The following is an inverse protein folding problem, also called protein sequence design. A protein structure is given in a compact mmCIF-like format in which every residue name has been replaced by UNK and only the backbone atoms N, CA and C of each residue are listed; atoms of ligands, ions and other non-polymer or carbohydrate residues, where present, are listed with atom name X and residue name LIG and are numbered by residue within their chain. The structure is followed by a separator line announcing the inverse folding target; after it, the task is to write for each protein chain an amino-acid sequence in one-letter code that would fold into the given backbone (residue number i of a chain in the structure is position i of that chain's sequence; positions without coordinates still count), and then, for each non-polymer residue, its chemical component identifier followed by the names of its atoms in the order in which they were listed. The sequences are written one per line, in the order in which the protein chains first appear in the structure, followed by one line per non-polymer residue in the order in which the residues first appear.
data_IF_866192035004
#
_entry.id   IF_866192035004
#
_cell.length_a   1.000
_cell.length_b   1.000
_cell.length_c   1.000
_cell.angle_alpha   90.00
_cell.angle_beta   90.00
_cell.angle_gamma   90.00
#
_symmetry.space_group_name_H-M   'P 1'
#
loop_
_entity.id
_entity.type
_entity.pdbx_description
1 polymer ?
#
# COMPACT_ATOMS: atom_id res chain seq x y z
N UNK A 1 3.38 -10.95 24.39
CA UNK A 1 3.94 -9.59 22.93
C UNK A 1 6.04 -10.29 23.41
N UNK A 2 6.66 -9.67 24.10
CA UNK A 2 7.91 -10.54 24.54
C UNK A 2 8.55 -11.20 23.98
N UNK A 3 8.11 -12.58 24.51
CA UNK A 3 8.34 -13.99 24.07
C UNK A 3 8.39 -13.88 22.66
N UNK A 4 6.86 -13.28 21.91
CA UNK A 4 6.80 -13.49 20.47
C UNK A 4 7.95 -12.62 19.78
N UNK A 5 7.98 -11.47 19.93
CA UNK A 5 8.80 -10.08 19.84
C UNK A 5 9.97 -10.77 19.55
N UNK A 6 10.92 -11.45 20.57
CA UNK A 6 12.40 -12.32 20.78
C UNK A 6 12.26 -13.34 20.16
N UNK A 7 11.21 -14.31 19.65
CA UNK A 7 11.18 -15.08 18.88
C UNK A 7 11.26 -14.62 17.65
N UNK A 8 10.38 -13.76 16.89
CA UNK A 8 9.96 -13.47 15.60
C UNK A 8 11.29 -12.33 15.06
N UNK A 9 11.65 -11.49 15.51
CA UNK A 9 13.05 -10.79 15.38
C UNK A 9 14.27 -11.78 15.05
N UNK A 10 14.38 -12.83 16.03
CA UNK A 10 15.66 -13.90 15.99
C UNK A 10 15.39 -14.60 14.72
N UNK A 11 14.27 -14.91 14.44
CA UNK A 11 13.49 -15.76 13.20
C UNK A 11 14.11 -14.89 11.93
N UNK A 12 13.66 -13.53 11.85
CA UNK A 12 13.60 -12.61 10.59
C UNK A 12 15.39 -12.26 10.41
N UNK A 13 16.05 -12.30 11.77
CA UNK A 13 17.35 -12.34 10.99
C UNK A 13 17.92 -13.57 10.50
N UNK A 14 17.69 -14.77 10.87
CA UNK A 14 18.34 -15.90 10.56
C UNK A 14 17.76 -16.33 8.98
N UNK A 15 16.53 -15.90 8.77
CA UNK A 15 15.90 -16.19 7.26
C UNK A 15 16.98 -15.11 6.57
N UNK A 16 16.81 -13.74 6.75
CA UNK A 16 17.44 -12.48 5.99
C UNK A 16 19.12 -13.40 5.90
N UNK A 17 19.71 -13.82 6.81
CA UNK A 17 21.37 -14.09 6.72
C UNK A 17 21.71 -15.37 5.89
N UNK A 18 20.84 -16.22 5.74
CA UNK A 18 20.36 -17.96 4.54
C UNK A 18 20.45 -17.38 3.50
N UNK A 19 20.08 -16.34 2.79
CA UNK A 19 20.24 -16.30 0.91
C UNK A 19 19.37 -17.03 0.39
N UNK A 20 18.39 -17.76 0.61
CA UNK A 20 17.77 -18.34 -0.24
C UNK A 20 16.19 -17.99 0.18
N UNK A 21 15.34 -17.33 -1.35
CA UNK A 21 14.19 -16.96 -1.08
C UNK A 21 13.49 -17.67 -0.34
N UNK A 22 13.23 -17.11 0.91
CA UNK A 22 12.11 -17.69 1.84
C UNK A 22 10.83 -16.47 2.53
N UNK A 23 10.84 -15.22 1.55
CA UNK A 23 9.75 -14.84 1.32
C UNK A 23 8.09 -15.37 1.85
N UNK A 24 8.03 -16.55 1.72
CA UNK A 24 6.78 -16.79 2.49
C UNK A 24 7.06 -16.91 4.09
N UNK A 25 8.47 -17.66 4.43
CA UNK A 25 8.55 -17.64 5.78
C UNK A 25 8.53 -16.29 6.47
N UNK A 26 9.03 -15.32 5.68
CA UNK A 26 9.38 -13.85 6.17
C UNK A 26 7.99 -13.28 6.14
N UNK A 27 7.16 -13.39 5.44
CA UNK A 27 6.08 -12.75 5.54
C UNK A 27 4.98 -13.70 6.54
N UNK A 28 5.02 -14.56 7.10
CA UNK A 28 4.26 -15.42 8.12
C UNK A 28 5.22 -14.92 9.34
N UNK A 29 6.49 -14.55 9.52
CA UNK A 29 7.10 -14.22 10.95
C UNK A 29 6.57 -12.32 11.02
N UNK A 30 6.58 -11.56 10.16
CA UNK A 30 5.50 -10.39 9.81
C UNK A 30 4.58 -10.04 10.41
N UNK A 31 3.96 -11.25 9.39
CA UNK A 31 2.36 -11.26 9.94
C UNK A 31 1.49 -11.66 11.49
N UNK A 32 2.84 -12.34 11.65
CA UNK A 32 2.74 -12.99 13.38
C UNK A 32 3.38 -11.84 14.25
N UNK A 33 3.92 -11.32 14.39
CA UNK A 33 4.76 -10.31 14.84
C UNK A 33 3.63 -9.21 14.86
N UNK A 34 2.95 -8.68 13.42
CA UNK A 34 1.35 -7.54 13.52
C UNK A 34 0.62 -7.82 14.26
N UNK A 35 0.07 -9.33 13.89
CA UNK A 35 -1.01 -9.96 15.19
C UNK A 35 -1.09 -10.11 16.56
N UNK A 36 -0.01 -9.41 17.27
CA UNK A 36 0.75 -9.61 18.43
C UNK A 36 1.23 -8.06 18.61
N UNK A 37 0.96 -6.89 17.55
CA UNK A 37 1.19 -5.84 17.72
C UNK A 37 2.60 -5.62 18.35
N UNK A 38 3.54 -6.32 17.74
CA UNK A 38 5.09 -6.07 17.86
C UNK A 38 5.72 -5.24 15.90
N UNK A 39 5.77 -4.32 16.44
CA UNK A 39 6.67 -3.52 14.92
C UNK A 39 7.70 -4.20 15.07
N UNK A 40 8.19 -4.16 12.74
CA UNK A 40 9.21 -4.30 12.83
C UNK A 40 10.57 -3.12 13.52
N UNK A 41 12.02 -3.41 13.88
CA UNK A 41 12.55 -2.56 13.77
C UNK A 41 12.95 -1.39 12.78
N UNK A 42 13.26 -0.54 12.61
CA UNK A 42 13.35 0.45 11.52
C UNK A 42 14.69 -0.35 10.76
N UNK A 43 15.58 -0.51 11.10
CA UNK A 43 16.70 -1.09 10.79
C UNK A 43 16.34 -2.29 10.08
N UNK A 44 15.68 -2.94 10.13
CA UNK A 44 15.15 -4.44 9.25
C UNK A 44 14.26 -4.26 8.22
N UNK A 45 13.45 -3.04 8.86
CA UNK A 45 12.94 -2.85 7.18
C UNK A 45 13.02 -2.67 5.44
N UNK A 46 14.28 -2.41 5.26
CA UNK A 46 15.18 -2.41 4.23
C UNK A 46 15.12 -3.68 3.73
N UNK A 47 15.73 -4.79 4.66
CA UNK A 47 16.20 -6.30 4.01
C UNK A 47 14.82 -6.88 4.06
N UNK A 48 13.73 -6.67 5.06
CA UNK A 48 12.38 -6.99 4.91
C UNK A 48 11.27 -7.09 3.77
N UNK A 49 11.05 -5.84 3.50
CA UNK A 49 10.65 -5.21 2.47
C UNK A 49 10.80 -5.84 1.43
N UNK A 50 12.74 -5.51 1.50
CA UNK A 50 12.91 -5.80 0.15
C UNK A 50 12.62 -7.27 -0.67
N UNK A 51 12.66 -8.27 0.69
CA UNK A 51 12.72 -9.73 0.16
C UNK A 51 10.94 -9.79 0.20
N UNK A 52 10.38 -9.59 0.59
CA UNK A 52 8.71 -9.34 0.39
C UNK A 52 8.45 -8.84 -1.15
N UNK A 53 8.59 -7.78 -1.72
CA UNK A 53 8.68 -7.00 -2.68
C UNK A 53 9.50 -7.79 -3.94
N UNK A 54 10.70 -7.82 -3.92
CA UNK A 54 11.84 -7.99 -4.88
C UNK A 54 12.41 -9.33 -4.74
N UNK A 55 12.25 -10.13 -5.84
CA UNK A 55 12.90 -11.15 -5.98
C UNK A 55 14.50 -11.34 -5.65
N UNK A 56 15.17 -12.46 -5.21
CA UNK A 56 16.41 -12.40 -5.32
C UNK A 56 17.42 -12.44 -6.19
N UNK A 57 17.06 -12.67 -7.07
CA UNK A 57 17.27 -12.81 -8.98
C UNK A 57 17.13 -11.56 -9.42
N UNK A 58 16.05 -10.48 -9.26
CA UNK A 58 16.04 -9.44 -9.46
C UNK A 58 16.92 -8.24 -9.94
N UNK A 59 18.14 -8.69 -10.50
CA UNK A 59 19.29 -7.53 -10.95
C UNK A 59 18.65 -6.59 -12.03
N UNK A 60 17.55 -6.63 -12.66
CA UNK A 60 16.96 -5.69 -13.69
C UNK A 60 16.47 -4.73 -12.82
N UNK A 61 15.45 -4.22 -11.99
CA UNK A 61 15.47 -3.33 -11.42
C UNK A 61 16.29 -2.10 -11.13
N UNK A 62 17.53 -2.40 -10.76
CA UNK A 62 18.36 -1.53 -10.45
C UNK A 62 18.52 -0.98 -11.94
N UNK A 63 19.34 -2.20 -12.34
CA UNK A 63 19.67 -1.28 -14.30
C UNK A 63 18.59 -0.66 -14.36
N UNK A 64 17.54 -1.09 -14.68
CA UNK A 64 16.02 -0.16 -15.56
C UNK A 64 16.00 1.06 -14.58
N UNK A 65 16.26 1.29 -13.94
CA UNK A 65 16.43 2.49 -12.92
C UNK A 65 17.59 3.96 -13.14
N UNK A 66 18.90 2.83 -13.16
CA UNK A 66 19.44 3.69 -13.87
C UNK A 66 19.28 4.43 -15.48
N UNK A 67 18.85 3.76 -16.30
CA UNK A 67 18.67 3.90 -17.83
C UNK A 67 17.63 4.53 -18.16
N UNK A 68 16.22 4.97 -17.29
CA UNK A 68 15.20 5.47 -17.33
C UNK A 68 16.13 6.97 -16.52
N UNK A 69 16.76 6.66 -15.78
CA UNK A 69 17.25 8.35 -15.04
C UNK A 69 17.87 8.58 -16.51
N UNK A 70 18.86 8.19 -17.06
CA UNK A 70 19.42 8.25 -18.45
C UNK A 70 18.69 8.93 -19.17
N UNK A 71 17.65 8.22 -19.53
CA UNK A 71 16.53 8.40 -20.61
C UNK A 71 15.44 10.05 -20.27
N UNK A 72 15.57 10.11 -18.93
CA UNK A 72 14.67 11.53 -18.34
C UNK A 72 15.68 12.56 -18.74
N UNK A 73 17.14 12.55 -18.14
CA UNK A 73 18.12 13.97 -18.96
C UNK A 73 18.26 13.92 -20.37
N UNK A 74 18.27 12.99 -21.45
CA UNK A 74 18.04 13.29 -22.43
C UNK A 74 16.91 13.52 -23.19
N UNK A 75 15.95 12.91 -22.79
CA UNK A 75 14.50 13.10 -23.45
C UNK A 75 13.40 14.10 -22.64
N UNK A 76 13.68 14.39 -21.31
CA UNK A 76 12.69 15.07 -20.84
C UNK A 76 12.90 16.86 -20.94
N UNK A 77 13.26 17.26 -21.90
CA UNK A 77 12.58 18.53 -22.19
C UNK A 77 11.73 18.43 -23.59
N UNK A 78 11.79 16.97 -24.21
CA UNK A 78 11.32 16.91 -25.63
C UNK A 78 9.76 15.95 -25.64
N UNK A 79 9.61 15.32 -24.28
CA UNK A 79 8.17 14.98 -24.33
C UNK A 79 7.27 15.51 -23.66
N UNK A 80 5.77 16.32 -24.14
CA UNK A 80 5.07 17.12 -23.19
C UNK A 80 4.39 16.44 -22.08
N UNK A 81 4.38 14.96 -22.41
CA UNK A 81 4.53 14.25 -20.63
C UNK A 81 4.88 14.42 -19.29
N UNK A 82 6.22 14.62 -20.04
CA UNK A 82 7.50 14.62 -18.77
C UNK A 82 7.99 16.27 -18.39
N UNK A 83 7.04 16.77 -19.16
CA UNK A 83 6.95 18.36 -18.53
C UNK A 83 5.90 18.77 -17.68
N UNK A 84 4.48 18.06 -17.91
CA UNK A 84 3.47 17.97 -17.03
C UNK A 84 4.01 17.16 -15.92
N UNK A 85 4.71 16.44 -16.05
CA UNK A 85 5.52 15.21 -14.56
C UNK A 85 6.28 16.37 -13.58
N UNK A 86 6.86 17.16 -14.29
CA UNK A 86 8.22 17.92 -14.07
C UNK A 86 7.62 19.54 -13.46
N UNK A 87 6.85 19.64 -14.03
CA UNK A 87 5.42 20.72 -13.28
C UNK A 87 4.99 20.57 -12.03
N UNK A 88 4.48 19.49 -12.01
CA UNK A 88 3.29 18.71 -10.77
C UNK A 88 4.15 18.38 -9.75
N UNK A 89 5.38 17.94 -10.25
CA UNK A 89 6.89 17.66 -8.54
C UNK A 89 7.29 19.26 -8.03
N UNK A 90 7.02 20.01 -9.13
CA UNK A 90 7.78 21.04 -8.51
C UNK A 90 6.36 21.49 -7.42
N UNK A 91 5.00 21.71 -8.08
CA UNK A 91 4.39 22.08 -6.72
C UNK A 91 4.31 21.19 -5.87
N UNK A 92 4.31 19.31 -5.41
CA UNK A 92 4.45 18.87 -4.65
C UNK A 92 5.03 18.62 -3.80
N UNK A 93 6.43 18.27 -4.82
CA UNK A 93 7.78 18.13 -3.73
C UNK A 93 8.11 18.98 -2.68
N UNK A 94 7.37 20.53 -2.30
CA UNK A 94 7.88 21.47 -1.40
C UNK A 94 7.16 20.82 -0.30
N UNK A 95 5.63 20.44 -0.99
CA UNK A 95 4.61 20.07 0.13
C UNK A 95 4.71 19.16 0.80
N UNK A 96 5.66 18.08 0.37
CA UNK A 96 5.66 16.47 0.86
C UNK A 96 5.86 16.37 1.78
N UNK A 97 5.61 16.32 3.02
CA UNK A 97 5.86 15.74 4.38
C UNK A 97 7.01 17.05 4.90
N UNK A 98 6.49 18.14 4.67
CA UNK A 98 7.80 19.47 5.50
C UNK A 98 7.95 19.26 6.77
N UNK A 99 7.57 18.83 7.43
CA UNK A 99 7.94 18.42 8.80
C UNK A 99 8.88 17.50 9.20
N UNK A 100 9.19 16.56 8.03
CA UNK A 100 9.96 15.40 7.86
C UNK A 100 11.96 16.34 7.63
N UNK A 101 12.28 16.14 8.88
CA UNK A 101 13.49 16.89 8.61
C UNK A 101 14.29 15.99 8.08
N UNK A 102 14.27 14.83 7.48
CA UNK A 102 14.58 13.43 6.61
C UNK A 102 14.70 13.82 5.63
N UNK A 103 13.38 13.77 5.54
CA UNK A 103 13.30 14.24 3.66
C UNK A 103 13.20 15.42 3.32
N UNK A 104 13.93 16.76 4.50
CA UNK A 104 14.00 18.11 4.18
C UNK A 104 15.39 18.30 3.64
N UNK A 105 16.41 17.26 4.01
CA UNK A 105 17.74 17.30 3.05
C UNK A 105 18.02 17.20 1.80
N UNK A 106 18.27 18.03 1.89
CA UNK A 106 18.65 18.08 -0.08
C UNK A 106 18.85 16.96 -0.55
N UNK A 107 19.94 15.94 -0.15
CA UNK A 107 20.00 14.43 -0.77
C UNK A 107 18.88 14.01 -0.71
N UNK A 108 17.82 14.29 0.37
CA UNK A 108 16.16 13.10 0.25
C UNK A 108 15.21 13.45 -0.86
N UNK A 109 15.50 15.18 -0.74
CA UNK A 109 14.66 15.45 -1.73
C UNK A 109 15.08 15.41 -3.71
N UNK A 110 16.65 15.08 -3.26
CA UNK A 110 17.01 15.37 -5.05
C UNK A 110 16.79 13.35 -5.21
N UNK A 111 16.60 12.82 -3.99
CA UNK A 111 16.62 11.03 -4.41
C UNK A 111 15.15 11.34 -4.54
N UNK A 112 14.39 11.84 -4.05
CA UNK A 112 12.41 11.63 -4.58
C UNK A 112 12.27 12.12 -5.34
N UNK A 113 13.16 13.69 -6.28
CA UNK A 113 12.36 13.87 -7.57
C UNK A 113 12.86 12.95 -8.37
N UNK A 114 13.96 12.07 -8.16
CA UNK A 114 14.91 11.47 -8.91
C UNK A 114 14.39 10.09 -9.28
N UNK A 115 13.42 9.43 -7.99
CA UNK A 115 13.25 8.28 -7.99
C UNK A 115 11.74 8.52 -8.89
N UNK A 116 10.59 9.17 -8.26
CA UNK A 116 9.39 10.21 -9.57
C UNK A 116 9.99 10.13 -10.74
N UNK A 117 10.33 10.79 -11.23
CA UNK A 117 11.27 11.34 -12.66
C UNK A 117 11.30 9.61 -13.40
N UNK A 118 11.82 9.41 -12.82
CA UNK A 118 12.05 7.40 -13.33
C UNK A 118 10.81 6.51 -13.20
N UNK A 119 10.40 6.83 -11.87
CA UNK A 119 8.84 6.30 -11.98
C UNK A 119 7.96 6.22 -13.02
N UNK A 120 8.31 7.59 -13.42
CA UNK A 120 7.13 8.57 -14.70
C UNK A 120 7.51 7.65 -15.88
N UNK A 121 8.75 8.01 -16.17
CA UNK A 121 9.67 7.37 -17.39
C UNK A 121 9.16 6.00 -17.55
N UNK A 122 9.42 5.61 -16.58
CA UNK A 122 9.14 4.11 -16.76
C UNK A 122 7.83 3.18 -16.93
N UNK A 123 6.53 4.10 -16.56
CA UNK A 123 5.19 4.12 -17.17
C UNK A 123 4.41 4.60 -17.87
N UNK A 124 5.39 5.16 -19.08
CA UNK A 124 4.94 5.48 -19.88
C UNK A 124 4.00 4.48 -21.07
N UNK A 125 5.14 3.21 -21.10
CA UNK A 125 3.98 2.67 -22.19
C UNK A 125 3.24 1.76 -21.55
N UNK A 126 3.28 1.84 -20.68
CA UNK A 126 1.44 1.41 -19.50
C UNK A 126 0.54 2.03 -19.48
N UNK A 127 0.95 3.31 -20.12
CA UNK A 127 0.10 5.06 -20.04
C UNK A 127 -0.30 5.10 -18.24
N UNK A 128 0.42 4.87 -17.52
CA UNK A 128 0.30 5.24 -16.01
C UNK A 128 0.94 6.90 -15.80
N UNK A 129 -0.35 7.51 -15.02
CA UNK A 129 -0.22 8.53 -15.18
C UNK A 129 -0.31 9.38 -13.75
N UNK A 130 0.79 10.16 -13.47
CA UNK A 130 1.24 10.59 -12.28
C UNK A 130 -0.07 11.28 -11.58
N UNK A 131 -0.40 10.95 -9.92
CA UNK A 131 -1.35 11.25 -9.33
C UNK A 131 -0.77 12.20 -8.26
N UNK A 132 -1.69 13.09 -7.68
CA UNK A 132 -0.88 13.57 -6.75
C UNK A 132 -0.93 13.33 -5.37
N UNK A 133 -0.44 13.37 -4.36
CA UNK A 133 -0.30 12.43 -3.33
C UNK A 133 0.64 11.11 -3.71
N UNK A 134 1.31 10.66 -4.99
CA UNK A 134 2.02 10.00 -4.97
C UNK A 134 3.21 9.70 -4.41
N UNK A 135 4.13 11.16 -4.19
CA UNK A 135 5.52 11.38 -3.90
C UNK A 135 5.46 11.44 -2.24
N UNK A 136 4.35 11.16 -1.49
CA UNK A 136 4.36 10.91 -0.56
C UNK A 136 4.51 9.06 0.08
N UNK A 137 4.03 8.47 -1.04
CA UNK A 137 4.04 7.24 -1.12
C UNK A 137 5.71 6.78 -1.53
N UNK A 138 5.92 7.57 -2.40
CA UNK A 138 7.84 7.50 -2.58
C UNK A 138 8.97 8.18 -1.88
N UNK A 139 8.11 8.93 -0.70
CA UNK A 139 8.38 9.75 0.41
C UNK A 139 8.88 8.51 1.36
N UNK A 140 8.11 7.67 1.70
CA UNK A 140 8.15 6.75 2.54
C UNK A 140 9.19 5.55 1.72
N UNK A 141 9.63 5.04 0.76
CA UNK A 141 10.66 4.60 0.04
C UNK A 141 12.21 5.07 0.30
N UNK A 142 11.96 6.42 -0.06
CA UNK A 142 13.40 7.46 0.20
C UNK A 142 13.55 6.99 1.69
N UNK A 143 13.18 7.24 2.40
CA UNK A 143 13.24 7.42 3.81
C UNK A 143 13.66 6.00 4.40
N UNK A 144 13.33 5.12 3.84
CA UNK A 144 13.45 3.17 4.10
C UNK A 144 14.55 3.05 3.32
N UNK A 145 15.08 3.44 2.54
CA UNK A 145 15.72 2.67 1.51
C UNK A 145 17.09 3.04 1.37
N UNK A 146 17.16 4.86 1.07
CA UNK A 146 18.17 5.92 0.83
C UNK A 146 18.43 6.15 -0.34
N UNK A 147 18.69 5.00 -1.02
CA UNK A 147 19.33 4.51 -2.22
C UNK A 147 18.06 4.57 -3.27
N UNK A 148 18.65 5.37 -4.36
CA UNK A 148 17.50 5.77 -5.64
C UNK A 148 16.91 4.27 -6.27
N UNK A 149 17.94 4.05 -6.56
CA UNK A 149 17.66 2.53 -7.57
C UNK A 149 16.83 0.85 -6.82
N UNK A 150 16.52 1.30 -5.34
CA UNK A 150 16.03 0.69 -4.37
C UNK A 150 14.81 1.27 -4.48
N UNK A 151 15.06 2.42 -3.65
CA UNK A 151 13.68 2.97 -3.54
C UNK A 151 12.54 3.44 -4.87
N UNK A 152 13.09 3.60 -5.81
CA UNK A 152 12.47 3.24 -7.41
C UNK A 152 11.73 1.55 -7.30
N UNK A 153 12.76 0.91 -7.13
CA UNK A 153 12.10 -0.78 -7.37
C UNK A 153 11.13 -0.99 -6.50
N UNK A 154 11.32 -0.44 -5.14
CA UNK A 154 10.32 -0.84 -4.60
C UNK A 154 8.72 0.47 -4.39
N UNK A 155 8.92 1.45 -5.28
CA UNK A 155 8.06 2.17 -5.59
C UNK A 155 7.17 1.73 -6.39
N UNK A 156 7.82 1.06 -7.65
CA UNK A 156 7.39 0.29 -8.77
C UNK A 156 6.51 -1.09 -8.34
N UNK A 157 7.07 -1.68 -7.38
CA UNK A 157 6.41 -2.73 -6.73
C UNK A 157 5.06 -2.73 -6.10
N UNK A 158 5.57 -1.47 -5.74
CA UNK A 158 3.85 -0.83 -4.44
C UNK A 158 2.88 -0.26 -5.63
N UNK A 159 3.32 0.62 -6.59
CA UNK A 159 2.33 1.37 -7.50
C UNK A 159 1.41 0.51 -7.99
N UNK A 160 2.42 -1.15 -8.84
CA UNK A 160 1.88 -2.22 -9.91
C UNK A 160 1.10 -3.06 -8.71
N UNK A 161 1.31 -3.17 -7.33
CA UNK A 161 0.58 -3.83 -6.85
C UNK A 161 -0.65 -3.49 -6.26
N UNK A 162 -0.79 -2.18 -5.68
CA UNK A 162 -1.92 -1.91 -5.05
C UNK A 162 -2.40 -0.51 -6.01
N UNK A 163 -1.87 -0.15 -6.77
CA UNK A 163 -2.38 1.40 -7.03
C UNK A 163 -2.76 1.38 -9.21
N UNK A 164 -2.10 0.05 -9.52
CA UNK A 164 -2.14 -0.13 -10.75
C UNK A 164 -3.65 0.94 -11.93
N UNK A 165 -4.29 -0.16 -11.07
CA UNK A 165 -5.88 0.27 -12.03
C UNK A 165 -6.17 1.76 -11.79
N UNK A 166 -6.12 2.01 -10.87
CA UNK A 166 -6.05 4.48 -10.43
C UNK A 166 -5.00 4.70 -11.44
N UNK A 167 -4.01 4.03 -11.72
CA UNK A 167 -2.86 4.70 -12.48
C UNK A 167 -2.96 4.99 -13.97
N UNK A 168 -3.38 3.19 -14.45
CA UNK A 168 -3.38 3.28 -15.49
C UNK A 168 -5.24 3.37 -16.16
N UNK A 169 -5.82 2.81 -15.92
CA UNK A 169 -7.48 2.78 -15.70
C UNK A 169 -7.84 4.14 -15.93
N UNK A 170 -7.14 4.66 -14.73
CA UNK A 170 -7.43 6.20 -13.98
C UNK A 170 -8.87 6.08 -12.80
N UNK A 171 -8.90 6.76 -12.01
CA UNK A 171 -9.82 6.84 -10.55
C UNK A 171 -11.75 6.41 -11.01
N UNK A 172 -11.79 7.22 -12.25
CA UNK A 172 -12.87 7.35 -12.49
C UNK A 172 -13.70 6.03 -12.83
N UNK A 173 -11.97 5.44 -13.56
CA UNK A 173 -12.76 3.85 -13.92
C UNK A 173 -13.15 2.92 -13.11
N UNK A 174 -12.35 2.49 -12.10
CA UNK A 174 -12.25 1.43 -11.06
C UNK A 174 -12.57 1.70 -9.86
N UNK A 175 -12.70 3.11 -9.37
CA UNK A 175 -13.20 3.56 -8.15
C UNK A 175 -14.27 2.65 -7.24
N UNK A 176 -15.92 3.27 -8.47
CA UNK A 176 -16.84 2.54 -8.22
C UNK A 176 -17.10 0.91 -7.86
N UNK A 177 -16.22 0.18 -8.67
CA UNK A 177 -16.00 -1.39 -8.44
C UNK A 177 -15.20 -1.48 -6.88
N UNK A 178 -14.47 -0.98 -6.71
CA UNK A 178 -13.47 -0.93 -5.66
C UNK A 178 -14.65 -0.31 -3.99
N UNK A 179 -15.28 0.93 -4.75
CA UNK A 179 -16.00 1.21 -3.31
C UNK A 179 -17.20 0.37 -2.67
N UNK A 180 -17.80 0.05 -3.87
CA UNK A 180 -18.36 -1.29 -4.13
C UNK A 180 -18.02 -2.18 -3.25
N UNK A 181 -17.31 -2.48 -3.81
CA UNK A 181 -15.81 -4.16 -2.59
C UNK A 181 -16.25 -3.47 -0.70
N UNK A 182 -16.02 -2.22 -0.98
CA UNK A 182 -16.10 -1.69 0.07
C UNK A 182 -17.16 -2.02 1.17
N UNK A 183 -18.67 -1.12 0.76
CA UNK A 183 -19.53 -1.17 0.90
C UNK A 183 -20.13 -2.90 1.28
N UNK A 184 -20.01 -3.15 0.47
CA UNK A 184 -20.13 -4.97 0.57
C UNK A 184 -19.58 -5.71 1.60
N UNK A 185 -18.54 -5.42 1.44
CA UNK A 185 -17.49 -6.22 2.37
C UNK A 185 -18.03 -5.40 4.06
N UNK A 186 -18.59 -4.01 4.04
CA UNK A 186 -18.75 -3.26 5.30
C UNK A 186 -19.99 -4.42 5.99
N UNK A 187 -21.15 -4.02 4.66
CA UNK A 187 -22.61 -4.99 5.18
C UNK A 187 -22.09 -6.51 5.32
N UNK A 188 -21.00 -6.96 5.18
CA UNK A 188 -21.20 -7.96 5.29
C UNK A 188 -20.54 -8.53 7.02
N UNK A 189 -19.41 -8.01 7.28
CA UNK A 189 -18.86 -7.75 8.49
C UNK A 189 -19.21 -6.95 9.79
N UNK A 190 -20.23 -5.90 9.57
CA UNK A 190 -20.11 -4.86 10.67
C UNK A 190 -22.15 -4.72 9.96
N UNK A 191 -23.02 -5.69 9.80
CA UNK A 191 -24.11 -5.07 9.05
C UNK A 191 -24.93 -3.76 9.63
N UNK A 192 -24.92 -3.67 10.52
CA UNK A 192 -25.50 -2.70 11.66
C UNK A 192 -24.71 -1.30 11.22
N UNK A 193 -23.18 -1.39 10.76
CA UNK A 193 -22.64 -0.12 10.68
C UNK A 193 -23.01 0.17 8.93
N UNK A 194 -22.74 -0.57 8.33
CA UNK A 194 -23.11 -1.14 6.97
C UNK A 194 -24.09 -0.14 6.62
N UNK A 195 -25.22 -0.42 6.93
CA UNK A 195 -26.84 0.05 6.94
C UNK A 195 -27.02 1.10 7.08
N UNK A 196 -26.09 1.78 8.90
CA UNK A 196 -26.07 3.18 9.28
C UNK A 196 -25.60 4.15 8.20
N UNK A 197 -24.42 3.79 7.88
CA UNK A 197 -23.94 4.48 6.75
C UNK A 197 -24.96 5.14 5.10
N UNK A 198 -25.60 4.14 5.13
CA UNK A 198 -26.48 3.30 3.70
C UNK A 198 -27.46 4.62 4.11
N UNK A 199 -27.93 4.67 5.27
CA UNK A 199 -29.45 5.21 5.49
C UNK A 199 -29.11 6.62 5.30
N UNK A 200 -28.00 6.66 5.73
CA UNK A 200 -27.27 8.48 5.63
C UNK A 200 -27.00 8.75 4.62
N UNK A 201 -27.07 8.11 3.72
CA UNK A 201 -26.37 8.29 2.07
C UNK A 201 -25.10 8.74 1.85
N UNK A 202 -24.21 8.25 3.32
CA UNK A 202 -22.76 8.42 3.48
C UNK A 202 -21.87 6.79 2.46
N UNK A 203 -21.80 7.38 0.97
CA UNK A 203 -20.88 6.25 0.51
C UNK A 203 -19.10 6.31 0.63
N UNK A 204 -18.68 5.09 0.44
CA UNK A 204 -17.17 5.25 -0.21
C UNK A 204 -16.42 6.22 -0.75
N UNK A 205 -17.11 6.55 -1.55
CA UNK A 205 -16.13 7.69 -2.45
C UNK A 205 -15.91 8.69 -2.03
N UNK A 206 -16.96 9.29 -1.03
CA UNK A 206 -17.01 10.33 -0.58
C UNK A 206 -15.60 10.59 0.81
N UNK A 207 -14.95 9.32 0.96
CA UNK A 207 -14.08 9.41 1.75
C UNK A 207 -12.33 8.50 1.84
N UNK A 208 -13.20 7.05 1.61
CA UNK A 208 -11.73 6.10 0.67
C UNK A 208 -11.00 6.51 -0.12
N UNK A 209 -11.28 6.83 -0.65
CA UNK A 209 -10.20 7.60 -2.19
C UNK A 209 -9.08 8.33 -1.35
N UNK A 210 -9.19 9.28 -0.95
CA UNK A 210 -7.74 9.96 0.32
C UNK A 210 -6.81 8.77 1.00
N UNK A 211 -7.43 7.85 1.54
CA UNK A 211 -7.23 6.87 2.37
C UNK A 211 -6.21 6.03 1.09
N UNK A 212 -7.05 5.30 0.05
CA UNK A 212 -6.61 4.57 -0.86
C UNK A 212 -5.22 5.05 -1.71
N UNK A 213 -5.51 5.86 -2.13
CA UNK A 213 -4.90 6.44 -3.10
C UNK A 213 -2.98 6.65 -2.43
N UNK A 214 -2.75 7.50 -1.46
CA UNK A 214 -1.92 7.90 -0.82
C UNK A 214 -1.61 6.28 0.21
N UNK A 215 -2.48 5.48 0.10
CA UNK A 215 -1.83 4.21 1.14
C UNK A 215 -1.65 5.07 2.57
N UNK A 216 -2.80 5.31 2.98
CA UNK A 216 -2.69 6.39 4.34
C UNK A 216 -1.17 7.31 4.68
N UNK A 217 -0.49 7.11 3.76
CA UNK A 217 0.74 8.45 4.18
C UNK A 217 0.42 9.65 4.54
N UNK A 218 -0.76 10.00 4.01
CA UNK A 218 -0.86 11.41 4.54
C UNK A 218 -1.65 11.94 5.93
N UNK A 219 -2.11 10.49 6.19
CA UNK A 219 -3.08 9.84 7.96
C UNK A 219 -2.21 10.15 8.65
N UNK A 220 -0.89 9.41 8.59
CA UNK A 220 0.00 9.00 9.27
C UNK A 220 1.34 9.80 9.23
N UNK A 221 2.33 9.84 10.55
CA UNK A 221 3.72 10.28 10.66
C UNK A 221 4.32 9.31 9.71
N UNK A 222 5.43 9.92 9.25
CA UNK A 222 6.59 9.28 8.22
C UNK A 222 7.81 9.08 8.73
N UNK A 223 7.81 10.62 9.79
CA UNK A 223 9.36 10.80 9.95
C UNK A 223 9.92 10.39 11.14
N UNK A 224 9.13 9.53 11.86
CA UNK A 224 9.65 9.07 12.82
C UNK A 224 9.05 7.21 12.76
N UNK A 225 10.36 6.39 12.32
CA UNK A 225 10.04 4.84 11.93
C UNK A 225 9.97 4.02 13.23
N UNK A 226 10.07 4.38 14.31
CA UNK A 226 10.43 3.54 15.47
C UNK A 226 8.93 4.18 15.99
N UNK A 227 8.56 4.73 16.24
CA UNK A 227 7.18 5.15 16.68
C UNK A 227 6.04 4.19 15.85
N UNK A 228 5.39 3.79 17.04
CA UNK A 228 4.06 2.96 17.12
C UNK A 228 2.94 3.56 16.10
N UNK A 229 3.09 4.46 16.19
CA UNK A 229 1.77 5.99 16.12
C UNK A 229 2.47 6.04 14.10
N UNK A 230 3.29 5.52 13.66
CA UNK A 230 3.88 5.96 12.32
C UNK A 230 3.00 5.03 11.23
N UNK A 231 3.43 5.13 10.04
CA UNK A 231 2.52 4.53 9.08
C UNK A 231 2.81 2.93 9.06
N UNK A 232 4.62 2.97 9.89
CA UNK A 232 5.26 1.99 8.91
C UNK A 232 5.03 0.31 9.86
N UNK A 233 4.12 0.35 10.49
CA UNK A 233 3.80 -0.78 11.24
C UNK A 233 2.29 -1.67 10.09
N UNK A 234 1.49 -0.55 9.71
CA UNK A 234 0.85 -1.01 8.89
C UNK A 234 1.40 -1.42 7.15
N UNK A 235 2.54 -0.76 7.37
CA UNK A 235 2.83 -1.03 6.03
C UNK A 235 4.04 -2.17 5.89
N UNK A 236 4.75 -2.68 7.16
CA UNK A 236 4.97 -3.44 7.23
C UNK A 236 4.03 -4.74 6.95
N UNK A 237 2.81 -4.94 6.95
CA UNK A 237 1.94 -5.58 6.97
C UNK A 237 1.28 -5.42 4.99
N UNK A 238 1.02 -4.42 4.53
CA UNK A 238 0.62 -3.91 3.59
C UNK A 238 2.07 -5.00 2.49
N UNK A 239 3.13 -4.90 2.47
CA UNK A 239 4.09 -5.66 1.69
C UNK A 239 3.82 -7.44 2.06
N UNK A 240 3.15 -7.56 2.69
CA UNK A 240 2.56 -8.91 2.67
C UNK A 240 1.62 -9.23 2.49
N UNK A 241 1.03 -8.30 1.86
CA UNK A 241 -0.27 -8.94 1.22
C UNK A 241 -0.81 -8.62 0.01
N UNK A 242 -1.86 -9.06 -0.97
CA UNK A 242 -2.44 -8.39 -2.15
C UNK A 242 -2.89 -7.49 -2.53
N UNK A 243 -3.35 -6.85 -3.57
CA UNK A 243 -3.84 -5.91 -4.11
C UNK A 243 -5.35 -5.17 -3.19
N UNK A 244 -5.87 -6.62 -3.04
CA UNK A 244 -7.10 -6.09 -1.81
C UNK A 244 -7.02 -5.65 -1.10
N UNK A 245 -6.02 -5.57 -0.54
CA UNK A 245 -5.75 -5.09 1.01
C UNK A 245 -6.24 -3.90 1.65
N UNK A 246 -5.76 -2.69 0.97
CA UNK A 246 -5.83 -1.37 1.22
C UNK A 246 -7.54 -0.92 1.36
N UNK A 247 -8.47 -1.76 0.85
CA UNK A 247 -9.97 -1.95 1.41
C UNK A 247 -10.17 -2.15 2.09
N UNK A 248 -9.40 -3.46 2.45
CA UNK A 248 -9.97 -4.22 4.49
C UNK A 248 -8.99 -3.07 5.10
N UNK A 249 -8.19 -2.41 4.99
CA UNK A 249 -7.90 -1.17 5.60
C UNK A 249 -8.51 0.12 5.92
N UNK A 250 -9.74 0.25 4.51
CA UNK A 250 -10.72 1.11 5.10
C UNK A 250 -11.75 0.74 6.01
N UNK A 251 -12.34 -0.85 5.22
CA UNK A 251 -13.66 -1.26 6.56
C UNK A 251 -12.85 -1.54 7.79
N UNK A 252 -11.68 -1.60 8.42
CA UNK A 252 -11.11 -1.93 9.76
C UNK A 252 -10.80 0.18 10.51
N UNK A 253 -10.78 0.86 9.69
CA UNK A 253 -10.64 1.84 9.98
C UNK A 253 -12.09 2.37 10.37
N UNK A 254 -13.19 2.14 9.76
CA UNK A 254 -14.79 2.31 10.38
C UNK A 254 -14.59 1.76 11.49
N UNK A 255 -15.14 -0.04 11.28
CA UNK A 255 -15.15 -0.67 12.24
C UNK A 255 -14.32 0.20 13.81
N UNK A 256 -13.06 0.48 14.19
CA UNK A 256 -12.39 0.74 14.78
C UNK A 256 -13.10 1.92 15.76
N UNK A 257 -13.66 2.87 14.65
CA UNK A 257 -14.88 4.03 15.38
C UNK A 257 -16.21 4.09 14.86
N UNK A 258 -16.69 2.67 15.54
CA UNK A 258 -17.95 1.92 14.96
C UNK A 258 -19.19 2.87 16.23
N UNK A 259 -18.37 2.97 17.37
CA UNK A 259 -19.36 3.78 18.58
C UNK A 259 -19.67 5.29 17.87
N UNK A 260 -18.52 6.01 17.84
CA UNK A 260 -18.76 7.37 17.18
C UNK A 260 -19.49 7.47 15.85
N UNK A 261 -19.21 6.64 14.86
CA UNK A 261 -20.00 6.28 13.69
C UNK A 261 -21.46 6.12 13.96
N UNK A 262 -21.79 5.56 14.90
CA UNK A 262 -23.07 5.05 14.48
C UNK A 262 -24.53 6.19 15.80
N UNK A 263 -23.19 7.38 16.25
CA UNK A 263 -24.19 8.14 16.77
C UNK A 263 -24.18 9.87 15.91
N UNK A 264 -23.93 9.55 14.95
CA UNK A 264 -23.85 10.50 13.79
C UNK A 264 -24.79 10.17 12.53
N UNK A 265 -25.51 11.70 12.11
CA UNK A 265 -26.51 11.67 11.05
C UNK A 265 -25.14 11.89 9.84
N UNK A 266 -25.56 12.24 8.76
CA UNK A 266 -24.94 12.88 7.63
C UNK A 266 -23.75 13.35 7.81
N UNK A 267 -24.17 14.84 8.40
CA UNK A 267 -23.06 15.84 7.91
C UNK A 267 -22.63 15.62 9.25
N UNK A 268 -22.45 15.15 10.54
CA UNK A 268 -21.70 14.85 11.53
C UNK A 268 -20.56 13.33 10.86
N UNK A 269 -21.27 12.57 9.82
CA UNK A 269 -20.33 11.22 9.45
C UNK A 269 -19.66 12.19 8.70
N UNK A 270 -20.12 12.81 7.52
CA UNK A 270 -19.37 13.57 6.18
C UNK A 270 -18.14 14.26 7.11
N UNK A 271 -17.95 14.80 8.42
CA UNK A 271 -17.57 15.91 8.82
C UNK A 271 -16.19 14.86 9.50
N UNK A 272 -16.57 13.79 10.17
CA UNK A 272 -16.14 12.95 10.87
C UNK A 272 -14.85 12.39 9.58
N UNK A 273 -15.49 11.94 8.42
CA UNK A 273 -14.82 10.79 7.87
C UNK A 273 -13.91 11.80 6.62
N UNK A 274 -14.11 13.48 6.73
CA UNK A 274 -12.95 13.97 5.59
C UNK A 274 -12.12 14.08 6.40
N UNK A 275 -12.30 14.60 8.38
CA UNK A 275 -10.83 15.10 8.91
C UNK A 275 -10.83 13.77 10.00
N UNK A 276 -10.62 12.59 9.38
CA UNK A 276 -10.82 11.41 10.61
C UNK A 276 -9.65 11.12 11.66
N UNK A 277 -10.30 10.62 12.89
CA UNK A 277 -9.40 10.54 13.69
C UNK A 277 -8.65 9.29 13.45
N UNK A 278 -7.13 8.95 13.16
CA UNK A 278 -6.43 7.70 12.58
C UNK A 278 -6.57 7.01 14.05
N UNK A 279 -7.07 5.59 14.24
CA UNK A 279 -6.90 4.73 14.68
C UNK A 279 -5.12 4.55 15.13
N UNK A 280 -4.54 4.10 16.38
CA UNK A 280 -3.41 3.45 16.13
C UNK A 280 -3.28 2.66 15.05
N UNK A 281 -1.82 2.67 14.34
CA UNK A 281 -1.73 1.73 13.44
C UNK A 281 -1.25 0.05 13.26
N UNK A 282 -1.10 -0.17 14.63
CA UNK A 282 -0.65 -1.22 15.25
C UNK A 282 -2.00 -2.00 15.59
N UNK A 283 -3.06 -1.49 16.10
CA UNK A 283 -4.09 -1.93 15.76
C UNK A 283 -5.25 -2.29 14.94
N UNK A 284 -5.10 -0.75 13.75
CA UNK A 284 -5.43 -0.92 12.64
C UNK A 284 -5.41 -2.22 11.63
N UNK A 285 -3.56 -2.24 11.47
CA UNK A 285 -3.11 -3.27 10.73
C UNK A 285 -3.59 -4.74 11.11
N UNK A 286 -3.72 -4.58 12.25
CA UNK A 286 -4.20 -6.34 13.11
C UNK A 286 -5.28 -6.81 12.59
N UNK A 287 -6.18 -5.77 13.13
CA UNK A 287 -7.37 -5.79 12.37
C UNK A 287 -7.47 -6.07 11.34
N UNK A 288 -7.42 -4.93 10.18
CA UNK A 288 -7.37 -4.81 8.48
C UNK A 288 -6.75 -6.80 7.52
N UNK A 289 -5.70 -6.88 8.97
CA UNK A 289 -4.91 -8.13 8.38
C UNK A 289 -6.15 -9.65 8.61
N UNK A 290 -6.64 -9.38 10.22
CA UNK A 290 -7.75 -10.45 10.08
C UNK A 290 -8.88 -11.01 9.51
N UNK A 291 -9.65 -9.39 9.22
CA UNK A 291 -10.05 -9.10 8.33
C UNK A 291 -10.04 -10.01 6.39
N UNK A 292 -8.42 -9.61 6.15
CA UNK A 292 -8.28 -10.11 4.94
C UNK A 292 -7.95 -11.35 5.03
N UNK A 293 -7.99 -12.09 5.93
CA UNK A 293 -7.26 -13.15 6.31
C UNK A 293 -8.71 -14.14 6.27
N UNK A 294 -9.67 -13.48 6.97
CA UNK A 294 -11.29 -14.46 7.07
C UNK A 294 -12.15 -14.13 6.06
N UNK A 295 -12.15 -12.74 5.80
CA UNK A 295 -13.22 -12.51 4.83
C UNK A 295 -13.19 -13.84 3.39
N UNK A 296 -14.14 -14.07 2.73
CA UNK A 296 -13.96 -15.12 1.66
C UNK A 296 -13.52 -14.03 0.28
N UNK A 297 -12.70 -14.55 -0.27
CA UNK A 297 -12.44 -13.87 -1.62
C UNK A 297 -13.82 -13.89 -2.66
N UNK A 298 -14.84 -14.42 -2.41
CA UNK A 298 -15.90 -14.18 -3.59
C UNK A 298 -16.75 -12.67 -3.37
N UNK A 299 -16.23 -12.15 -2.21
CA UNK A 299 -17.15 -11.18 -1.45
C UNK A 299 -16.47 -9.75 -2.05
N UNK A 300 -14.97 -9.96 -2.87
CA UNK A 300 -14.05 -8.83 -3.38
C UNK A 300 -13.38 -8.95 -4.58
N UNK A 301 -13.08 -10.47 -5.25
CA UNK A 301 -12.46 -11.19 -6.28
C UNK A 301 -13.09 -10.18 -7.78
N UNK A 302 -14.23 -10.23 -7.56
CA UNK A 302 -15.18 -9.71 -8.74
C UNK A 302 -14.95 -8.30 -9.03
N UNK A 303 -14.23 -7.42 -8.31
CA UNK A 303 -13.83 -6.28 -8.91
C UNK A 303 -12.32 -5.87 -9.26
N UNK A 304 -11.34 -7.05 -8.96
CA UNK A 304 -10.43 -6.91 -8.13
C UNK A 304 -9.23 -7.76 -9.48
N UNK A 305 -10.08 -8.80 -10.23
CA UNK A 305 -9.43 -9.48 -11.31
C UNK A 305 -10.33 -9.01 -12.52
N UNK A 306 -9.38 -8.20 -14.04
CA UNK A 306 -10.18 -8.04 -14.90
C UNK A 306 -11.12 -8.85 -15.59
N UNK A 307 -12.10 -8.65 -15.92
CA UNK A 307 -13.53 -9.12 -16.51
C UNK A 307 -12.54 -10.12 -17.92
N UNK A 308 -12.65 -11.23 -17.30
CA UNK A 308 -12.48 -12.86 -18.61
C UNK A 308 -11.14 -12.25 -19.34
N UNK A 309 -9.84 -12.25 -18.77
CA UNK A 309 -9.17 -12.50 -19.81
C UNK A 309 -8.23 -14.27 -18.92
N UNK A 310 -7.54 -14.83 -19.91
CA UNK A 310 -7.36 -16.48 -19.35
C UNK A 310 -6.76 -16.62 -18.13
N UNK A 311 -7.14 -17.92 -17.42
CA UNK A 311 -6.88 -18.07 -16.10
C UNK A 311 -5.24 -17.67 -15.98
N UNK A 312 -5.12 -17.46 -14.91
CA UNK A 312 -3.43 -17.35 -14.94
C UNK A 312 -3.22 -18.38 -13.66
N UNK A 313 -2.02 -18.65 -14.03
CA UNK A 313 -1.55 -20.46 -13.44
C UNK A 313 -2.02 -20.45 -11.56
N UNK A 314 -2.19 -19.77 -10.70
CA UNK A 314 -2.70 -19.28 -9.54
C UNK A 314 -4.38 -20.32 -9.24
N UNK A 315 -5.30 -19.43 -10.42
CA UNK A 315 -6.54 -20.51 -10.37
C UNK A 315 -6.43 -21.42 -11.15
N UNK A 316 -5.47 -21.92 -11.73
CA UNK A 316 -5.24 -23.52 -11.90
C UNK A 316 -4.84 -24.34 -10.60
N UNK A 317 -4.04 -24.31 -9.70
CA UNK A 317 -3.75 -24.30 -8.60
C UNK A 317 -4.80 -24.43 -7.71
N UNK A 318 -5.88 -23.75 -7.02
CA UNK A 318 -7.06 -23.62 -6.44
C UNK A 318 -7.64 -24.76 -6.94
N UNK A 319 -7.85 -24.43 -8.32
CA UNK A 319 -8.78 -25.70 -9.31
C UNK A 319 -8.05 -27.20 -8.35
N UNK A 320 -6.97 -27.29 -9.11
CA UNK A 320 -6.08 -28.83 -8.75
C UNK A 320 -6.40 -29.15 -6.83
N UNK A 321 -6.66 -28.01 -6.22
CA UNK A 321 -6.39 -28.64 -4.99
C UNK A 321 -7.92 -29.37 -4.62
N UNK A 322 -9.28 -28.65 -4.89
CA UNK A 322 -10.54 -28.54 -4.66
C UNK A 322 -10.80 -30.26 -5.45
N UNK A 323 -9.77 -30.37 -7.02
CA UNK A 323 -10.43 -31.69 -7.49
C UNK A 323 -9.44 -33.17 -6.59
N UNK A 324 -8.67 -32.60 -5.55
CA UNK A 324 -7.74 -33.60 -5.44
C UNK A 324 -8.73 -33.97 -4.11
N UNK A 325 -9.36 -32.87 -3.22
CA UNK A 325 -10.11 -33.15 -1.96
C UNK A 325 -11.15 -34.01 -2.09
N UNK A 326 -11.99 -33.82 -3.54
CA UNK A 326 -13.52 -34.41 -4.07
C UNK A 326 -12.86 -35.69 -4.30
N UNK A 327 -11.63 -36.29 -4.98
CA UNK A 327 -11.26 -37.74 -5.12
C UNK A 327 -10.56 -38.56 -4.21
N UNK A 328 -10.75 -37.99 -3.06
CA UNK A 328 -10.05 -38.78 -1.48
C UNK A 328 -11.18 -39.03 -0.91
#
# INVERSE_FOLDING_TARGET
RVAVGGWGLRRLRSLLEHGHSRAGSIRYVVKTLNKHHVPLPPHLRPSVWRALLLAESDAEPLYRCQRLQSRVVADGTTLERMRDVSRQLSLDLPRCHPYSAALGRASSRRCLASVLQAWAAGGEEEGRRYWQGLDSVAAVAVLVFGQEHVAWSVLERITHRFLRDYLVEGVKSCLPAHMGVVAQMLAFLDPTLGLHLTTNHVLPDMYAVSWILPLLTHTYPIDRPQDLHSIYPLWDILMCTSSPFPLFVVVAMLILNRDKILQLDMHGLIALLSSFPPPAPAPLGALALRLYDETPAMLYDWALEPPFHEPTVSAWRYARRRKRSEAA
#
